data_IF_807318432028
#
_entry.id   IF_807318432028
#
_cell.length_a   1.000
_cell.length_b   1.000
_cell.length_c   1.000
_cell.angle_alpha   90.00
_cell.angle_beta   90.00
_cell.angle_gamma   90.00
#
_symmetry.space_group_name_H-M   'P 1'
#
loop_
_entity.id
_entity.type
_entity.pdbx_description
1 polymer ?
#
# COMPACT_ATOMS: atom_id res chain seq x y z
N UNK A 1 11.15 19.68 5.23
CA UNK A 1 10.84 18.27 4.74
C UNK A 1 11.79 17.64 5.94
N UNK A 2 11.28 16.80 6.71
CA UNK A 2 11.47 15.89 7.77
C UNK A 2 11.34 14.04 7.01
N UNK A 3 12.58 13.58 6.60
CA UNK A 3 12.54 12.75 6.24
C UNK A 3 12.57 11.23 7.55
N UNK A 4 10.86 11.15 7.23
CA UNK A 4 10.66 10.24 8.73
C UNK A 4 11.43 8.89 8.18
N UNK A 5 12.20 8.21 8.73
CA UNK A 5 12.82 7.31 8.23
C UNK A 5 12.19 5.76 9.10
N UNK A 6 12.07 5.47 7.89
CA UNK A 6 11.29 3.72 7.82
C UNK A 6 12.09 3.29 9.13
N UNK A 7 11.42 3.19 10.47
CA UNK A 7 11.61 2.31 11.22
C UNK A 7 12.43 1.49 11.09
N UNK A 8 13.29 0.66 11.42
CA UNK A 8 13.69 -0.50 11.80
C UNK A 8 13.25 -1.36 11.60
N UNK A 9 13.04 -2.50 10.66
CA UNK A 9 12.13 -3.49 10.63
C UNK A 9 12.45 -4.10 11.96
N UNK A 10 11.51 -4.27 12.57
CA UNK A 10 11.90 -5.10 14.07
C UNK A 10 11.90 -6.65 13.57
N UNK A 11 11.37 -7.20 12.44
CA UNK A 11 11.25 -8.61 12.03
C UNK A 11 11.06 -8.40 10.57
N UNK A 12 12.40 -9.09 10.37
CA UNK A 12 12.38 -9.26 8.60
C UNK A 12 11.53 -9.85 8.32
N UNK A 13 10.52 -9.89 7.66
CA UNK A 13 9.30 -10.62 7.34
C UNK A 13 9.81 -11.78 6.20
N UNK A 14 11.21 -11.98 6.09
CA UNK A 14 11.93 -13.41 5.46
C UNK A 14 12.24 -13.71 6.42
N UNK A 15 12.49 -13.54 7.53
CA UNK A 15 13.74 -14.45 8.61
C UNK A 15 12.41 -14.10 9.89
N UNK A 16 11.82 -14.62 10.07
CA UNK A 16 11.15 -15.13 10.82
C UNK A 16 11.38 -16.68 11.64
N UNK A 17 12.24 -16.76 12.81
CA UNK A 17 12.57 -17.83 13.76
C UNK A 17 11.06 -18.93 13.28
N UNK A 18 10.71 -19.98 12.24
CA UNK A 18 10.12 -21.30 12.16
C UNK A 18 8.82 -21.00 11.97
N UNK A 19 8.48 -20.12 12.14
CA UNK A 19 6.45 -19.06 11.65
C UNK A 19 6.58 -18.95 9.85
N UNK A 20 6.56 -20.15 9.16
CA UNK A 20 6.52 -19.58 7.98
C UNK A 20 4.20 -19.39 7.68
N UNK A 21 3.92 -19.32 8.14
CA UNK A 21 2.71 -19.01 8.11
C UNK A 21 1.71 -17.86 7.78
N UNK A 22 2.24 -16.79 7.95
CA UNK A 22 1.70 -15.44 7.71
C UNK A 22 2.32 -15.17 5.69
N UNK A 23 1.61 -15.90 4.83
CA UNK A 23 1.82 -15.62 3.73
C UNK A 23 0.80 -14.29 3.78
N UNK A 24 1.84 -13.60 3.23
CA UNK A 24 0.47 -12.12 2.47
C UNK A 24 0.03 -12.67 1.47
N UNK A 25 -1.04 -12.17 1.68
CA UNK A 25 -2.62 -12.49 0.49
C UNK A 25 -2.46 -11.48 -0.39
N UNK A 26 -2.81 -11.34 -1.55
CA UNK A 26 -3.89 -10.26 -2.16
C UNK A 26 -4.82 -10.28 -2.02
N UNK A 27 -5.54 -9.43 -1.81
CA UNK A 27 -6.95 -8.93 -1.16
C UNK A 27 -7.87 -8.06 -2.58
N UNK A 28 -8.96 -8.30 -2.96
CA UNK A 28 -9.41 -7.41 -3.74
C UNK A 28 -9.85 -6.11 -2.52
N UNK A 29 -9.62 -4.88 -3.23
CA UNK A 29 -10.05 -3.24 -2.54
C UNK A 29 -11.06 -3.30 -2.90
N UNK A 30 -11.16 -2.99 -4.42
CA UNK A 30 -11.87 -2.17 -5.27
C UNK A 30 -12.13 -3.44 -6.25
N UNK A 31 -13.29 -3.08 -7.24
CA UNK A 31 -13.01 -3.99 -8.53
C UNK A 31 -11.57 -3.25 -9.63
N UNK A 32 -10.90 -4.60 -10.01
CA UNK A 32 -9.54 -3.82 -10.78
C UNK A 32 -8.94 -3.82 -9.84
N UNK A 33 -8.85 -3.39 -8.89
CA UNK A 33 -7.47 -3.13 -8.20
C UNK A 33 -7.49 -3.88 -6.61
N UNK A 34 -6.63 -4.80 -6.55
CA UNK A 34 -6.05 -5.97 -5.49
C UNK A 34 -4.54 -5.27 -4.89
N UNK A 35 -4.60 -5.53 -3.41
CA UNK A 35 -3.60 -5.01 -2.73
C UNK A 35 -3.56 -6.27 -1.63
N UNK A 36 -1.56 -6.25 -1.93
CA UNK A 36 -1.23 -6.67 -0.43
C UNK A 36 -0.40 -5.70 1.03
N UNK A 37 -0.60 -6.44 1.74
CA UNK A 37 -0.37 -5.73 2.83
C UNK A 37 1.21 -5.76 3.08
N UNK A 38 2.16 -4.66 3.25
CA UNK A 38 3.62 -5.17 3.44
C UNK A 38 3.68 -5.34 4.78
N UNK A 39 3.61 -3.84 5.88
CA UNK A 39 3.45 -3.60 6.59
C UNK A 39 1.91 -2.80 7.16
N UNK A 40 1.81 -2.73 8.39
CA UNK A 40 0.48 -2.14 8.90
C UNK A 40 0.69 -1.86 10.43
N UNK A 41 0.79 -0.47 10.86
CA UNK A 41 0.86 -0.60 12.60
C UNK A 41 -0.88 -0.47 12.75
N UNK A 42 -1.74 -0.50 13.24
CA UNK A 42 -3.14 -0.27 13.72
C UNK A 42 -2.95 0.77 14.77
N UNK A 43 -1.71 0.85 15.44
CA UNK A 43 -1.82 2.31 16.48
C UNK A 43 -1.60 3.86 15.87
N UNK A 44 -1.00 4.03 14.82
CA UNK A 44 -0.68 5.12 14.25
C UNK A 44 -1.22 5.30 13.01
N UNK A 45 -2.28 4.22 12.55
CA UNK A 45 -2.47 3.94 11.10
C UNK A 45 -1.58 3.60 9.34
N UNK A 46 -0.74 3.67 10.15
CA UNK A 46 0.98 4.11 9.00
C UNK A 46 0.84 2.93 8.49
N UNK A 47 0.89 2.71 7.14
CA UNK A 47 0.77 1.08 6.05
C UNK A 47 1.96 1.40 5.05
N UNK A 48 2.37 0.18 4.94
CA UNK A 48 2.96 0.17 3.30
C UNK A 48 1.82 -0.82 2.50
N UNK A 49 1.91 -0.97 1.28
CA UNK A 49 0.88 -1.72 0.34
C UNK A 49 1.90 -1.70 -0.93
N UNK A 50 1.33 -3.03 -1.38
CA UNK A 50 1.47 -3.19 -2.83
C UNK A 50 0.45 -3.24 -3.20
N UNK A 51 -0.01 -2.28 -4.70
CA UNK A 51 -1.26 -2.52 -5.18
C UNK A 51 -0.78 -2.99 -6.40
N UNK A 52 -1.87 -3.90 -7.37
CA UNK A 52 -2.18 -3.94 -8.89
C UNK A 52 -3.25 -3.31 -9.21
N UNK A 53 -3.50 -2.84 -10.33
CA UNK A 53 -4.68 -2.41 -10.82
C UNK A 53 -4.72 -2.90 -12.40
N UNK A 54 -5.82 -3.58 -12.50
CA UNK A 54 -6.29 -4.06 -14.01
C UNK A 54 -6.35 -2.70 -14.93
N UNK A 55 -5.72 -3.41 -16.08
CA UNK A 55 -5.91 -2.22 -17.10
C UNK A 55 -7.34 -1.53 -17.14
N UNK A 56 -7.56 0.37 -17.84
CA UNK A 56 -8.81 1.09 -17.65
C UNK A 56 -9.20 1.36 -16.82
N UNK A 57 -8.79 0.79 -15.18
CA UNK A 57 -9.29 0.46 -13.68
C UNK A 57 -9.18 1.86 -13.36
N UNK A 58 -10.17 2.60 -12.80
CA UNK A 58 -10.15 3.84 -12.16
C UNK A 58 -10.61 3.53 -10.19
N UNK A 59 -10.21 4.56 -9.62
CA UNK A 59 -11.43 4.24 -8.02
C UNK A 59 -12.45 4.47 -8.27
N UNK A 60 -13.18 3.82 -7.36
CA UNK A 60 -14.67 4.06 -7.28
C UNK A 60 -14.77 5.54 -6.44
N UNK A 61 -14.32 6.09 -5.77
CA UNK A 61 -14.37 6.81 -5.38
C UNK A 61 -12.96 8.20 -5.53
N UNK A 62 -13.71 9.22 -6.79
CA UNK A 62 -12.75 10.48 -7.31
C UNK A 62 -12.15 11.52 -6.99
N UNK A 63 -13.19 11.66 -5.61
CA UNK A 63 -12.71 12.59 -5.00
C UNK A 63 -12.10 12.47 -3.63
N UNK A 64 -11.53 11.41 -3.40
CA UNK A 64 -10.63 10.78 -2.06
C UNK A 64 -9.98 12.06 -1.43
N UNK A 65 -10.15 12.44 -0.57
CA UNK A 65 -9.37 14.07 0.38
C UNK A 65 -8.91 13.14 1.86
N UNK A 66 -7.69 13.18 1.76
CA UNK A 66 -7.02 12.76 3.19
C UNK A 66 -5.91 13.75 3.80
N UNK A 67 -6.39 13.86 5.40
CA UNK A 67 -5.38 14.43 6.10
C UNK A 67 -4.05 14.13 6.75
N UNK A 68 -3.51 12.72 5.90
CA UNK A 68 -2.59 12.18 5.86
C UNK A 68 -1.53 12.23 4.66
N UNK A 69 -0.29 12.34 4.99
CA UNK A 69 0.38 12.13 3.18
C UNK A 69 0.64 10.80 2.78
N UNK A 70 0.56 10.68 1.64
CA UNK A 70 0.42 9.33 0.89
C UNK A 70 2.12 9.73 0.30
N UNK A 71 2.56 8.76 -0.37
CA UNK A 71 3.94 8.82 -1.33
C UNK A 71 3.19 7.15 -1.98
N UNK A 72 3.95 7.25 -3.21
CA UNK A 72 3.45 6.61 -4.46
C UNK A 72 4.69 6.82 -5.11
N UNK A 73 5.51 5.02 -5.30
CA UNK A 73 6.08 4.27 -6.25
C UNK A 73 5.32 3.55 -7.43
N UNK A 74 5.83 4.03 -8.63
CA UNK A 74 5.39 3.13 -10.05
C UNK A 74 6.26 1.95 -9.74
N UNK A 75 6.44 0.70 -9.78
CA UNK A 75 7.21 -0.36 -10.55
C UNK A 75 6.66 -0.69 -11.84
N UNK A 76 5.98 -0.83 -12.02
CA UNK A 76 5.67 -1.07 -13.72
C UNK A 76 4.10 -0.32 -14.14
N UNK A 77 4.02 -0.50 -15.30
CA UNK A 77 3.09 0.80 -15.61
C UNK A 77 2.80 1.97 -15.82
N UNK A 78 1.85 2.46 -16.15
CA UNK A 78 1.18 3.57 -16.01
C UNK A 78 0.05 3.98 -15.04
N UNK A 79 0.36 4.90 -14.01
CA UNK A 79 -0.67 5.60 -13.06
C UNK A 79 -0.97 6.69 -13.12
N UNK A 80 -2.02 7.30 -13.22
CA UNK A 80 -2.43 9.12 -13.78
C UNK A 80 -3.38 9.51 -12.84
N UNK A 81 -2.50 10.51 -11.95
CA UNK A 81 -3.59 11.12 -10.73
C UNK A 81 -4.10 12.06 -11.52
N UNK A 82 -5.94 12.44 -11.07
CA UNK A 82 -6.70 13.20 -11.89
C UNK A 82 -7.11 14.31 -10.91
N UNK A 83 -6.89 15.25 -10.84
CA UNK A 83 -6.92 17.10 -10.01
C UNK A 83 -8.66 16.63 -9.81
N UNK A 84 -9.06 16.30 -8.76
CA UNK A 84 -10.32 16.75 -7.79
C UNK A 84 -10.28 18.35 -8.17
N UNK A 85 -11.80 18.43 -8.45
CA UNK A 85 -12.38 19.93 -8.45
C UNK A 85 -11.95 20.93 -7.52
#
# INVERSE_FOLDING_TARGET
>A
MQQFEFHHFSTNPLVAPTDLSHHREWKDLEPGISQLTLNHDPSTGRGTYLQRWAPDTSNQIQNFVHDYVEEIIILEGDLRDLKGR
#
